data_IF_191628701916
#
_entry.id   IF_191628701916
#
_cell.length_a   1.000
_cell.length_b   1.000
_cell.length_c   1.000
_cell.angle_alpha   90.00
_cell.angle_beta   90.00
_cell.angle_gamma   90.00
#
_symmetry.space_group_name_H-M   'P 1'
#
loop_
_entity.id
_entity.type
_entity.pdbx_description
1 polymer ?
#
# COMPACT_ATOMS: atom_id res chain seq x y z
N UNK A 1 17.58 -5.81 -16.34
CA UNK A 1 15.89 -6.43 -16.06
C UNK A 1 15.15 -5.27 -15.50
N UNK A 2 13.86 -5.86 -15.70
CA UNK A 2 12.53 -4.93 -14.71
C UNK A 2 12.85 -4.48 -13.56
N UNK A 3 12.71 -3.89 -12.89
CA UNK A 3 12.78 -4.92 -11.17
C UNK A 3 11.08 -5.03 -10.90
N UNK A 4 12.06 -5.58 -9.71
CA UNK A 4 10.59 -6.39 -9.21
C UNK A 4 10.51 -6.12 -7.57
N UNK A 5 9.07 -5.70 -7.41
CA UNK A 5 9.27 -4.19 -5.86
C UNK A 5 8.63 -5.59 -5.46
N UNK A 6 9.34 -5.52 -3.85
CA UNK A 6 9.06 -6.46 -2.89
C UNK A 6 9.03 -5.47 -1.41
N UNK A 7 7.79 -6.02 -0.38
CA UNK A 7 8.14 -5.29 1.18
C UNK A 7 8.41 -6.67 1.69
N UNK A 8 9.02 -6.89 3.06
CA UNK A 8 9.40 -7.43 3.86
C UNK A 8 8.70 -6.89 5.48
N UNK A 9 8.48 -7.62 6.33
CA UNK A 9 8.30 -6.66 7.51
C UNK A 9 8.43 -7.93 8.29
N UNK A 10 8.92 -6.89 9.42
CA UNK A 10 9.78 -8.06 10.32
C UNK A 10 8.81 -7.38 11.85
N UNK A 11 7.87 -8.86 12.05
CA UNK A 11 6.71 -9.21 12.67
C UNK A 11 7.47 -8.45 14.50
N UNK A 12 8.62 -8.87 14.64
CA UNK A 12 9.53 -8.38 15.61
C UNK A 12 9.80 -7.70 16.37
N UNK A 13 10.06 -6.37 15.35
CA UNK A 13 9.95 -4.97 15.67
C UNK A 13 8.95 -4.40 15.28
N UNK A 14 7.58 -4.74 15.09
CA UNK A 14 6.50 -3.90 15.06
C UNK A 14 5.72 -3.61 16.14
N UNK A 15 6.03 -2.91 17.14
CA UNK A 15 5.34 -1.88 18.31
C UNK A 15 3.89 -1.76 17.86
N UNK A 16 3.67 -1.77 16.79
CA UNK A 16 1.69 -1.69 16.60
C UNK A 16 1.48 0.28 16.45
N UNK A 17 2.56 0.98 15.87
CA UNK A 17 2.19 2.02 16.04
C UNK A 17 1.31 2.90 15.27
N UNK A 18 1.45 2.08 14.07
CA UNK A 18 0.42 2.91 13.23
C UNK A 18 0.79 4.04 11.86
N UNK A 19 2.05 4.57 12.48
CA UNK A 19 2.40 5.51 12.12
C UNK A 19 2.83 4.97 10.20
N UNK A 20 2.61 4.22 10.14
CA UNK A 20 2.37 3.55 8.68
C UNK A 20 1.31 3.86 8.08
N UNK A 21 0.57 3.96 8.72
CA UNK A 21 -1.26 3.55 8.33
C UNK A 21 -1.22 5.56 8.03
N UNK A 22 -1.35 6.22 9.01
CA UNK A 22 -0.99 7.65 8.58
C UNK A 22 -0.64 8.12 7.62
N UNK A 23 1.21 7.88 7.61
CA UNK A 23 2.01 8.20 6.51
C UNK A 23 1.15 7.75 5.31
N UNK A 24 0.76 6.52 4.82
CA UNK A 24 -0.23 6.13 4.28
C UNK A 24 -1.48 6.76 3.52
N UNK A 25 -1.69 7.06 4.22
CA UNK A 25 -3.13 8.08 4.57
C UNK A 25 -2.32 10.05 3.75
N UNK A 26 -1.50 10.22 3.97
CA UNK A 26 -1.07 11.59 3.68
C UNK A 26 -0.27 11.29 2.67
N UNK A 27 0.62 10.58 2.21
CA UNK A 27 1.02 10.28 0.91
C UNK A 27 0.15 9.85 -0.08
N UNK A 28 -0.87 9.09 -0.32
CA UNK A 28 -1.56 8.76 -0.90
C UNK A 28 -3.16 9.41 -1.15
N UNK A 29 -2.97 11.25 -0.08
CA UNK A 29 -4.41 11.66 -0.33
C UNK A 29 -5.83 10.75 -0.27
N UNK A 30 -5.25 9.53 0.61
CA UNK A 30 -6.51 8.94 1.18
C UNK A 30 -7.78 9.47 2.32
N UNK A 31 -8.80 9.57 1.76
CA UNK A 31 -9.66 10.61 2.28
C UNK A 31 -10.16 9.80 3.81
N UNK A 32 -10.19 10.48 4.77
CA UNK A 32 -10.83 10.30 6.00
C UNK A 32 -12.22 9.67 6.18
N UNK A 33 -13.14 9.16 6.67
CA UNK A 33 -14.58 8.33 7.09
C UNK A 33 -15.15 9.05 8.44
N UNK A 34 -16.59 9.15 8.30
CA UNK A 34 -16.94 9.43 9.58
C UNK A 34 -16.80 8.26 10.73
N UNK A 35 -17.25 7.98 11.69
CA UNK A 35 -17.30 6.78 12.83
C UNK A 35 -18.78 6.56 12.13
N UNK A 36 -19.43 6.68 12.13
CA UNK A 36 -20.80 6.11 11.54
C UNK A 36 -20.75 5.32 10.07
N UNK A 37 -19.74 6.01 9.28
CA UNK A 37 -19.32 5.15 8.14
C UNK A 37 -18.39 3.79 8.15
N UNK A 38 -17.31 4.22 9.40
CA UNK A 38 -16.40 3.74 9.33
C UNK A 38 -17.04 2.45 10.61
N UNK A 39 -18.22 2.79 11.15
CA UNK A 39 -19.31 1.29 11.30
C UNK A 39 -19.99 0.70 10.56
N UNK A 40 -20.27 1.06 9.51
CA UNK A 40 -20.49 0.69 7.86
C UNK A 40 -19.61 -0.33 7.06
N UNK A 41 -18.15 -0.32 7.34
CA UNK A 41 -17.25 -1.27 7.26
C UNK A 41 -16.33 0.22 5.83
N UNK A 42 -16.80 1.25 5.94
CA UNK A 42 -16.57 1.84 4.01
C UNK A 42 -15.63 2.88 4.70
N UNK A 43 -14.53 1.77 5.67
CA UNK A 43 -13.05 3.14 5.84
C UNK A 43 -12.12 2.25 4.52
N UNK A 44 -11.49 3.45 4.51
CA UNK A 44 -10.40 2.80 3.14
C UNK A 44 -8.79 3.01 3.93
N UNK A 45 -8.43 2.50 4.39
CA UNK A 45 -7.47 2.13 4.77
C UNK A 45 -6.14 1.17 4.26
N UNK A 46 -5.77 1.89 2.91
CA UNK A 46 -4.80 0.39 2.33
C UNK A 46 -3.88 -0.05 2.54
N UNK A 47 -3.15 0.39 4.14
CA UNK A 47 -2.91 -0.33 5.10
C UNK A 47 -3.43 -0.18 6.39
N UNK A 48 -3.47 -1.29 7.06
CA UNK A 48 -4.10 -1.66 8.14
C UNK A 48 -2.89 -2.41 9.62
N UNK A 49 -3.65 -1.96 10.65
CA UNK A 49 -2.46 -3.14 11.23
C UNK A 49 -3.56 -3.83 12.60
N UNK A 50 -2.52 -5.27 12.07
CA UNK A 50 -4.07 -6.13 13.07
C UNK A 50 -3.45 -6.97 14.10
N UNK A 51 -3.96 -7.16 15.16
CA UNK A 51 -3.28 -7.34 16.25
C UNK A 51 -4.06 -8.96 16.63
N UNK A 52 -2.85 -9.51 17.11
CA UNK A 52 -3.24 -11.18 17.34
C UNK A 52 -2.31 -11.05 18.67
N UNK A 53 -3.66 -11.77 19.83
CA UNK A 53 -3.23 -11.90 20.87
C UNK A 53 -3.21 -13.50 21.51
N UNK A 54 -2.15 -13.80 21.72
CA UNK A 54 -1.86 -15.43 22.21
C UNK A 54 -1.90 -15.58 24.00
N UNK A 55 -2.08 -16.43 24.69
CA UNK A 55 -2.36 -16.60 26.24
C UNK A 55 -3.04 -16.17 26.60
N UNK A 56 -3.51 -16.04 28.48
CA UNK A 56 -4.76 -15.91 29.20
C UNK A 56 -4.02 -14.99 29.63
N UNK A 57 -4.92 -13.87 30.09
CA UNK A 57 -4.83 -13.43 31.42
C UNK A 57 -4.22 -13.77 32.09
N UNK A 58 -3.00 -12.89 33.00
CA UNK A 58 -2.42 -11.77 32.87
C UNK A 58 -1.18 -12.12 31.85
N UNK A 59 -0.90 -13.78 31.74
CA UNK A 59 0.12 -13.60 30.68
C UNK A 59 0.06 -13.56 29.08
N UNK A 60 -0.60 -12.47 28.46
CA UNK A 60 -1.37 -12.50 27.16
C UNK A 60 0.34 -11.64 26.75
N UNK A 61 0.77 -12.28 25.07
CA UNK A 61 1.32 -11.25 23.94
C UNK A 61 0.78 -11.39 22.70
N UNK A 62 1.05 -10.31 22.61
CA UNK A 62 0.55 -9.43 21.41
C UNK A 62 1.43 -9.33 20.29
N UNK A 63 0.95 -9.51 19.29
CA UNK A 63 1.94 -9.56 17.51
C UNK A 63 1.36 -8.53 16.77
N UNK A 64 1.91 -7.79 16.37
CA UNK A 64 1.15 -6.52 15.10
C UNK A 64 1.34 -7.14 13.88
N UNK A 65 0.72 -7.14 13.12
CA UNK A 65 0.75 -7.28 11.64
C UNK A 65 0.46 -6.53 10.64
N UNK A 66 0.95 -5.93 9.82
CA UNK A 66 0.35 -4.59 8.73
C UNK A 66 0.46 -5.39 8.06
N UNK A 67 -1.05 -5.01 7.29
CA UNK A 67 -1.75 -5.51 6.34
C UNK A 67 -1.76 -4.69 4.87
N UNK A 68 -1.48 -5.15 4.13
CA UNK A 68 -2.03 -4.25 2.87
C UNK A 68 -1.95 -5.21 1.55
N UNK A 69 -2.05 -5.07 0.49
CA UNK A 69 -1.70 -5.31 -0.97
C UNK A 69 -0.83 -6.33 -1.15
N UNK A 70 -0.65 -7.57 -1.14
CA UNK A 70 0.30 -8.78 -1.51
C UNK A 70 1.06 -8.48 -2.79
N UNK A 71 0.76 -7.94 -3.96
CA UNK A 71 1.20 -7.33 -5.48
C UNK A 71 1.56 -8.98 -5.93
N UNK A 72 0.30 -10.27 -5.75
CA UNK A 72 0.40 -11.22 -6.01
C UNK A 72 0.89 -11.68 -7.39
N UNK A 73 1.61 -12.43 -7.65
CA UNK A 73 1.70 -12.69 -9.09
C UNK A 73 0.70 -13.38 -9.83
N UNK A 74 -0.17 -14.25 -8.95
CA UNK A 74 -1.25 -14.80 -9.82
C UNK A 74 -2.31 -14.57 -9.27
N UNK A 75 -2.71 -12.20 -9.21
CA UNK A 75 -3.53 -11.91 -8.75
C UNK A 75 -5.13 -12.35 -8.96
N UNK A 76 -5.90 -12.75 -7.91
CA UNK A 76 -7.18 -13.42 -8.65
C UNK A 76 -8.29 -12.14 -8.78
N UNK A 77 -8.11 -10.59 -8.14
CA UNK A 77 -8.30 -9.76 -8.49
C UNK A 77 -8.31 -9.31 -10.00
N UNK A 78 -7.10 -9.48 -10.35
CA UNK A 78 -7.11 -9.10 -12.01
C UNK A 78 -8.17 -9.57 -12.86
N UNK A 79 -8.28 -11.08 -12.39
CA UNK A 79 -8.90 -11.93 -13.68
C UNK A 79 -10.70 -12.03 -13.52
N UNK A 80 -10.91 -10.85 -12.54
CA UNK A 80 -12.12 -10.52 -12.53
C UNK A 80 -12.18 -9.38 -12.53
N UNK A 81 -11.95 -8.72 -12.94
CA UNK A 81 -11.72 -7.24 -13.37
C UNK A 81 -12.37 -7.12 -14.95
N UNK A 82 -13.88 -6.54 -15.21
CA UNK A 82 -14.47 -6.63 -16.66
C UNK A 82 -13.51 -5.83 -17.05
N UNK A 83 -12.68 -4.57 -16.99
CA UNK A 83 -12.27 -3.82 -17.76
C UNK A 83 -10.81 -3.39 -17.57
N UNK A 84 -10.04 -4.63 -16.72
CA UNK A 84 -8.61 -4.92 -16.70
C UNK A 84 -8.06 -3.34 -15.94
N UNK A 85 -9.23 -2.55 -15.51
CA UNK A 85 -8.55 -1.56 -14.21
C UNK A 85 -7.50 -2.17 -13.52
N UNK A 86 -7.58 -3.55 -12.97
CA UNK A 86 -6.30 -4.47 -12.07
C UNK A 86 -5.95 -4.92 -13.07
N UNK A 87 -4.48 -4.78 -13.10
CA UNK A 87 -3.38 -5.75 -13.63
C UNK A 87 -1.98 -5.69 -13.40
N UNK A 88 -1.13 -6.35 -13.86
CA UNK A 88 -0.05 -6.29 -13.72
C UNK A 88 1.16 -5.39 -14.46
N UNK A 89 2.26 -4.73 -14.17
CA UNK A 89 2.76 -3.67 -14.73
C UNK A 89 4.53 -4.49 -14.58
N UNK A 90 4.96 -3.90 -15.75
CA UNK A 90 6.52 -4.12 -15.93
C UNK A 90 7.38 -4.50 -14.86
N UNK A 91 7.03 -3.69 -13.61
CA UNK A 91 7.50 -3.67 -12.38
C UNK A 91 7.11 -4.98 -11.55
N UNK A 92 6.12 -5.61 -11.88
CA UNK A 92 5.25 -6.88 -11.39
C UNK A 92 4.79 -6.42 -9.88
N UNK A 93 4.47 -5.43 -10.21
CA UNK A 93 3.09 -4.82 -9.19
C UNK A 93 1.81 -4.47 -9.92
N UNK A 94 1.22 -5.31 -8.69
CA UNK A 94 -0.55 -5.38 -9.04
C UNK A 94 -0.97 -4.36 -9.27
N UNK A 95 -1.28 -3.27 -10.46
CA UNK A 95 -1.73 -1.85 -10.83
C UNK A 95 -3.09 -1.74 -10.26
N UNK A 96 -3.59 -0.79 -10.24
CA UNK A 96 -5.23 -0.19 -10.50
C UNK A 96 -4.93 1.25 -10.98
N UNK A 97 -5.82 1.00 -12.40
CA UNK A 97 -6.08 2.22 -13.30
C UNK A 97 -7.61 3.06 -13.10
N UNK A 98 -7.59 4.32 -12.27
CA UNK A 98 -8.63 4.69 -11.95
C UNK A 98 -10.00 4.60 -12.23
N UNK A 99 -9.78 5.21 -14.05
CA UNK A 99 -9.78 5.91 -15.02
C UNK A 99 -10.89 4.50 -15.54
N UNK A 100 -10.56 3.77 -15.66
CA UNK A 100 -10.81 2.28 -15.86
C UNK A 100 -11.62 1.91 -15.18
N UNK A 101 -11.81 2.02 -13.93
CA UNK A 101 -12.72 1.20 -13.21
C UNK A 101 -13.88 1.59 -13.24
N UNK A 102 -14.51 0.64 -13.08
CA UNK A 102 -15.95 1.06 -13.22
C UNK A 102 -16.85 0.53 -12.05
N UNK A 103 -16.64 0.13 -10.87
CA UNK A 103 -17.04 -0.25 -9.61
C UNK A 103 -17.68 -1.55 -9.03
N UNK A 104 -17.50 -2.26 -10.25
CA UNK A 104 -18.44 -3.60 -10.25
C UNK A 104 -18.06 -4.14 -8.55
N UNK A 105 -16.29 -4.18 -7.82
CA UNK A 105 -16.63 -4.70 -6.68
C UNK A 105 -16.03 -6.03 -6.85
N UNK A 106 -16.06 -6.59 -7.50
CA UNK A 106 -15.95 -8.31 -8.30
C UNK A 106 -14.16 -7.96 -7.14
N UNK A 107 -13.18 -7.66 -7.25
CA UNK A 107 -11.79 -7.21 -6.99
C UNK A 107 -11.86 -7.72 -5.30
N UNK A 108 -12.75 -6.56 -4.96
CA UNK A 108 -12.68 -7.17 -3.41
C UNK A 108 -13.04 -8.31 -3.11
N UNK A 109 -14.13 -9.06 -3.08
CA UNK A 109 -14.61 -10.49 -3.55
C UNK A 109 -13.37 -11.02 -3.21
N UNK A 110 -12.39 -10.90 -4.60
CA UNK A 110 -11.42 -12.41 -4.79
C UNK A 110 -10.27 -11.93 -3.77
N UNK A 111 -10.04 -10.91 -3.52
CA UNK A 111 -8.80 -10.44 -2.93
C UNK A 111 -8.99 -11.17 -1.16
N UNK A 112 -8.40 -12.21 -1.02
CA UNK A 112 -8.81 -13.11 0.49
C UNK A 112 -7.69 -12.24 1.38
N UNK A 113 -6.86 -10.97 0.95
CA UNK A 113 -5.92 -10.30 2.37
C UNK A 113 -7.51 -9.18 2.23
N UNK A 114 -8.35 -9.25 1.97
CA UNK A 114 -9.33 -8.11 2.10
C UNK A 114 -8.67 -6.14 1.57
N UNK A 115 -8.06 -6.12 1.13
CA UNK A 115 -7.44 -4.73 0.90
C UNK A 115 -7.52 -4.32 -0.35
N UNK A 116 -8.87 -4.40 -0.95
CA UNK A 116 -9.03 -3.61 -2.16
C UNK A 116 -10.74 -2.61 -1.63
N UNK A 117 -10.68 -1.67 -1.45
CA UNK A 117 -11.44 -0.54 -1.10
C UNK A 117 -12.21 0.04 -1.94
N UNK A 118 -13.61 -0.21 -1.66
CA UNK A 118 -14.38 0.53 -2.86
C UNK A 118 -14.46 2.25 -2.18
N UNK A 119 -14.73 3.19 -3.33
CA UNK A 119 -14.83 4.78 -2.59
C UNK A 119 -15.93 5.23 -2.61
N UNK A 120 -16.80 5.00 -1.58
CA UNK A 120 -18.35 5.50 -1.33
C UNK A 120 -18.82 7.22 -1.27
N UNK A 121 -17.64 7.77 -1.45
CA UNK A 121 -17.69 9.55 -1.38
C UNK A 121 -16.65 9.85 -2.12
N UNK A 122 -17.34 11.44 -2.82
CA UNK A 122 -16.85 12.28 -3.00
C UNK A 122 -15.94 13.21 -2.10
N UNK A 123 -14.60 12.43 -1.70
CA UNK A 123 -13.75 13.26 -0.76
C UNK A 123 -13.67 14.59 -0.55
N UNK A 124 -13.61 15.66 0.61
CA UNK A 124 -13.65 17.02 0.41
C UNK A 124 -13.14 17.00 1.66
N UNK A 125 -11.82 18.49 1.85
CA UNK A 125 -10.99 18.68 2.30
C UNK A 125 -11.41 20.34 2.68
N UNK A 126 -11.97 20.62 4.00
CA UNK A 126 -12.04 22.16 4.41
C UNK A 126 -10.66 23.06 4.51
N UNK A 127 -10.95 23.97 3.61
CA UNK A 127 -10.12 24.61 3.45
C UNK A 127 -9.77 25.81 5.14
N UNK A 128 -8.12 25.18 5.71
CA UNK A 128 -6.84 25.49 4.71
C UNK A 128 -6.60 23.72 3.90
N UNK A 129 -7.40 22.54 4.79
CA UNK A 129 -6.55 21.45 4.65
C UNK A 129 -6.36 20.99 3.22
N UNK A 130 -7.23 21.72 2.18
CA UNK A 130 -6.84 20.59 1.00
C UNK A 130 -5.35 21.22 0.77
N UNK A 131 -4.85 21.92 1.12
CA UNK A 131 -3.23 22.52 0.93
C UNK A 131 -2.63 21.11 1.33
N UNK A 132 -2.71 20.49 2.27
CA UNK A 132 -2.10 19.01 2.57
C UNK A 132 -1.87 18.35 1.72
N UNK A 133 -2.82 18.16 0.24
CA UNK A 133 -2.90 16.85 -0.49
C UNK A 133 -1.21 16.95 -1.25
N UNK A 134 -1.07 15.70 -1.52
CA UNK A 134 0.15 15.35 -2.37
C UNK A 134 -0.53 15.59 -3.68
N UNK A 135 0.40 16.58 -4.16
CA UNK A 135 0.03 17.16 -5.86
C UNK A 135 0.55 16.12 -6.56
N UNK A 136 1.46 15.04 -6.45
CA UNK A 136 1.79 13.98 -7.21
C UNK A 136 0.71 12.65 -7.36
N UNK A 137 -0.21 12.87 -6.58
CA UNK A 137 -1.37 11.87 -6.09
C UNK A 137 -2.95 12.42 -6.65
N UNK A 138 -2.99 11.67 -7.88
CA UNK A 138 -4.76 12.02 -7.58
C UNK A 138 -5.66 11.99 -6.37
N UNK A 139 -6.75 12.17 -6.45
CA UNK A 139 -7.80 12.52 -5.53
C UNK A 139 -8.69 11.81 -6.19
N UNK A 140 -9.26 10.25 -5.83
CA UNK A 140 -10.18 9.31 -6.46
C UNK A 140 -11.07 9.80 -6.18
N UNK A 141 -12.53 10.03 -6.60
CA UNK A 141 -14.20 10.23 -6.61
C UNK A 141 -14.65 8.84 -6.24
N UNK A 142 -16.10 8.90 -5.97
CA UNK A 142 -17.33 7.84 -5.92
C UNK A 142 -17.09 6.67 -6.85
N UNK A 143 -16.91 5.81 -6.56
CA UNK A 143 -17.48 4.38 -7.90
C UNK A 143 -16.41 4.04 -8.27
N UNK A 144 -14.79 4.02 -7.56
CA UNK A 144 -13.72 3.29 -8.25
C UNK A 144 -12.88 2.51 -6.64
N UNK A 145 -12.49 1.59 -7.08
CA UNK A 145 -11.57 1.06 -5.98
C UNK A 145 -10.35 1.28 -6.04
N UNK A 146 -9.54 1.36 -4.56
CA UNK A 146 -8.59 1.45 -4.42
C UNK A 146 -7.62 0.65 -3.26
N UNK A 147 -6.66 1.27 -3.32
CA UNK A 147 -5.99 -0.24 -2.52
C UNK A 147 -4.09 0.19 -2.79
N UNK A 148 -3.17 -0.15 -2.03
CA UNK A 148 -1.50 -0.11 -1.64
C UNK A 148 -1.25 -0.23 -3.17
N UNK A 149 -0.58 0.75 -3.36
CA UNK A 149 0.25 0.85 -4.88
C UNK A 149 1.79 1.11 -4.87
N UNK A 150 2.44 0.63 -3.68
CA UNK A 150 4.14 0.95 -2.84
C UNK A 150 3.91 2.31 -3.37
N UNK A 151 3.36 2.91 -3.25
CA UNK A 151 3.85 4.45 -3.24
C UNK A 151 4.37 4.43 -5.08
N UNK A 152 3.69 4.42 -5.97
CA UNK A 152 4.09 4.21 -6.93
C UNK A 152 4.14 5.53 -7.66
N UNK A 153 4.18 6.59 -7.33
CA UNK A 153 4.74 7.80 -7.93
C UNK A 153 6.26 7.89 -6.89
N UNK A 154 6.19 7.62 -6.46
CA UNK A 154 7.37 7.86 -6.05
C UNK A 154 8.49 6.56 -6.57
N UNK A 155 8.42 5.47 -6.82
CA UNK A 155 9.14 4.53 -7.68
C UNK A 155 8.90 5.24 -9.21
N UNK A 156 8.36 5.73 -9.77
CA UNK A 156 7.92 6.39 -10.76
C UNK A 156 9.00 7.59 -10.90
N UNK A 157 9.10 8.53 -10.03
CA UNK A 157 9.78 9.71 -9.60
C UNK A 157 11.54 9.23 -9.55
N UNK A 158 11.75 8.11 -8.35
CA UNK A 158 12.81 7.53 -8.08
C UNK A 158 13.66 6.87 -9.48
N UNK A 159 13.19 6.27 -10.99
CA UNK A 159 13.49 5.61 -11.81
C UNK A 159 14.39 6.81 -12.90
N UNK A 160 12.90 8.01 -12.74
CA UNK A 160 13.30 9.27 -13.67
C UNK A 160 14.87 9.90 -13.24
N UNK A 161 14.58 10.12 -11.89
CA UNK A 161 15.81 11.18 -11.27
C UNK A 161 17.14 9.91 -11.95
N UNK A 162 16.92 8.75 -11.84
CA UNK A 162 18.04 7.49 -11.80
C UNK A 162 18.88 7.56 -12.93
N UNK A 163 17.54 7.92 -14.37
CA UNK A 163 17.46 7.31 -15.52
C UNK A 163 18.13 8.92 -16.01
N UNK A 164 18.03 10.55 -15.75
CA UNK A 164 18.28 11.61 -15.82
C UNK A 164 20.11 11.49 -15.57
N UNK A 165 20.34 10.99 -14.53
CA UNK A 165 21.77 10.72 -13.66
C UNK A 165 22.72 9.68 -14.26
N UNK A 166 21.93 8.46 -15.37
CA UNK A 166 22.67 7.79 -15.70
C UNK A 166 23.26 6.56 -14.85
N UNK A 167 22.36 6.64 -13.89
CA UNK A 167 22.39 5.92 -12.84
C UNK A 167 21.99 4.70 -12.24
N UNK A 168 22.13 3.64 -11.63
CA UNK A 168 21.12 2.51 -11.11
C UNK A 168 20.13 3.10 -9.77
N UNK A 169 19.22 2.24 -9.99
CA UNK A 169 18.76 3.19 -8.25
C UNK A 169 19.57 2.19 -7.16
N UNK A 170 19.92 2.41 -5.98
CA UNK A 170 20.64 1.79 -4.87
C UNK A 170 19.61 1.33 -4.18
N UNK A 171 20.11 -0.13 -3.68
CA UNK A 171 18.95 -0.65 -2.30
C UNK A 171 18.58 0.54 -1.25
N UNK A 172 17.09 0.52 -1.04
CA UNK A 172 16.98 1.44 0.02
C UNK A 172 17.12 3.10 -0.42
N UNK A 173 17.80 3.37 -1.63
CA UNK A 173 17.19 4.87 -1.66
C UNK A 173 15.52 4.87 -2.07
N UNK A 174 15.08 4.05 -2.69
CA UNK A 174 13.24 4.58 -2.60
C UNK A 174 12.61 3.80 -1.80
N UNK A 175 12.09 4.57 -0.77
CA UNK A 175 10.95 4.00 0.46
C UNK A 175 9.81 4.39 -0.17
N UNK A 176 8.91 3.62 0.24
CA UNK A 176 6.98 3.74 0.21
C UNK A 176 7.06 4.73 1.96
N UNK A 177 6.30 5.46 1.64
CA UNK A 177 5.42 6.73 2.65
C UNK A 177 5.83 5.67 4.18
N UNK A 178 5.13 4.18 3.76
CA UNK A 178 4.92 3.78 5.47
C UNK A 178 6.44 2.97 5.78
N UNK A 179 7.50 2.55 4.72
CA UNK A 179 8.76 1.93 4.90
C UNK A 179 9.41 3.44 5.90
N UNK A 180 9.19 4.79 5.35
CA UNK A 180 9.89 5.38 5.82
C UNK A 180 9.68 6.35 7.13
N UNK A 181 8.23 6.12 7.34
CA UNK A 181 7.82 6.75 9.09
C UNK A 181 7.95 5.21 10.01
N UNK A 182 8.47 4.48 9.40
CA UNK A 182 8.45 3.36 10.59
C UNK A 182 9.46 3.65 11.35
N UNK A 183 8.65 3.47 12.65
CA UNK A 183 10.26 4.01 13.80
C UNK A 183 11.43 3.37 14.15
N UNK A 184 10.92 2.11 13.47
CA UNK A 184 11.91 0.90 14.42
C UNK A 184 12.20 -0.08 13.27
N UNK A 185 12.12 0.73 11.89
CA UNK A 185 12.50 -0.40 10.78
C UNK A 185 12.28 -1.20 10.15
N UNK A 186 10.64 -1.74 11.17
CA UNK A 186 9.86 -3.11 10.69
C UNK A 186 9.95 -3.16 9.13
N UNK A 187 9.27 -2.27 8.52
CA UNK A 187 9.52 -2.51 6.91
C UNK A 187 10.32 -2.00 6.21
N UNK A 188 10.63 -3.23 4.78
CA UNK A 188 11.95 -3.24 4.58
C UNK A 188 11.42 -3.21 2.93
N UNK A 189 11.83 -2.83 1.89
CA UNK A 189 11.15 -1.91 0.57
C UNK A 189 12.41 -1.99 -0.14
N UNK A 190 12.28 -3.25 -1.28
CA UNK A 190 13.26 -2.94 -2.62
C UNK A 190 12.94 -4.10 -3.54
N UNK A 191 14.02 -3.92 -4.66
CA UNK A 191 14.17 -4.80 -5.64
C UNK A 191 13.91 -6.07 -5.31
N UNK A 192 13.70 -7.09 -5.76
CA UNK A 192 13.62 -8.41 -5.08
C UNK A 192 14.65 -9.66 -6.41
N UNK A 193 14.45 -8.66 -7.32
CA UNK A 193 15.22 -9.26 -8.35
C UNK A 193 16.74 -9.41 -7.85
N UNK A 194 17.27 -8.16 -7.03
CA UNK A 194 18.33 -7.84 -6.89
C UNK A 194 18.68 -9.26 -5.36
N UNK A 195 19.31 -10.18 -5.62
CA UNK A 195 20.00 -10.91 -4.41
C UNK A 195 21.05 -10.42 -3.29
N UNK A 196 21.42 -9.36 -4.00
CA UNK A 196 22.28 -8.26 -2.69
C UNK A 196 20.91 -7.08 -1.47
N UNK A 197 20.09 -7.15 -1.95
CA UNK A 197 18.87 -6.03 -1.39
C UNK A 197 18.51 -6.62 0.00
N UNK A 198 18.03 -6.11 0.56
CA UNK A 198 17.33 -6.35 1.83
C UNK A 198 16.44 -7.27 2.38
N UNK A 199 15.49 -6.41 1.00
CA UNK A 199 14.37 -7.18 0.95
C UNK A 199 14.36 -8.39 0.62
N UNK A 200 15.37 -9.21 -0.76
CA UNK A 200 15.69 -10.38 -0.78
C UNK A 200 15.83 -11.50 0.12
N UNK A 201 17.07 -10.65 0.65
CA UNK A 201 17.83 -11.51 1.76
C UNK A 201 16.59 -11.68 3.12
N UNK A 202 15.53 -10.99 3.88
CA UNK A 202 14.67 -10.84 4.52
C UNK A 202 13.48 -12.14 3.61
N UNK A 203 13.38 -12.26 2.58
CA UNK A 203 12.32 -13.33 2.22
C UNK A 203 12.78 -14.51 1.64
N UNK A 204 14.58 -15.09 2.14
CA UNK A 204 14.73 -16.58 2.41
C UNK A 204 15.34 -16.56 3.47
N UNK A 205 14.85 -15.95 4.41
CA UNK A 205 15.31 -15.84 5.80
C UNK A 205 14.43 -16.92 6.50
#
# INVERSE_FOLDING_TARGET
MPYRWGMAVDLDKCTGCEACVTACHAENNIPTVSPQQSARGRTMHWMRVERYYEGNFPDVRVKFRPVLCQHCDNAPCEAVCPTYAAHHNEDGLNAQVYNRCIGTRYCANACTYNVRFFNFFNPEWPKPLHLQLNPDVSVREVGVMEKCTFCVQRIKAAKIEAKKDHRELVDGALQPACAQACPTSAIVFGDVNNPESRVARLMQS
#
